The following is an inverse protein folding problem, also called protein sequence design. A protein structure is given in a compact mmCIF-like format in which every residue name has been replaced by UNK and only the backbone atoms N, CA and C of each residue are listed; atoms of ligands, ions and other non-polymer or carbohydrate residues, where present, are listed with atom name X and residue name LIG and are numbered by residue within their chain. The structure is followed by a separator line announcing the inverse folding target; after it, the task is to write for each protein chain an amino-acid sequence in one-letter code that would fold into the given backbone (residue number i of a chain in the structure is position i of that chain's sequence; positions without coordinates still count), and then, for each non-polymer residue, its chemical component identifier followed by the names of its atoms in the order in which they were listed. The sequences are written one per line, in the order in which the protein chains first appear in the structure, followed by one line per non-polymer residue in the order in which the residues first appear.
data_IF_419577519058
#
_entry.id   IF_419577519058
#
_cell.length_a   1.000
_cell.length_b   1.000
_cell.length_c   1.000
_cell.angle_alpha   90.00
_cell.angle_beta   90.00
_cell.angle_gamma   90.00
#
_symmetry.space_group_name_H-M   'P 1'
#
loop_
_entity.id
_entity.type
_entity.pdbx_description
1 polymer ?
#
# COMPACT_ATOMS: atom_id res chain seq x y z
N UNK A 1 19.72 5.38 -5.57
CA UNK A 1 20.25 4.09 -5.19
C UNK A 1 20.31 4.37 -3.39
N UNK A 2 21.08 5.20 -3.21
CA UNK A 2 21.65 5.81 -1.93
C UNK A 2 20.17 6.19 -1.08
N UNK A 3 19.90 7.05 -1.58
CA UNK A 3 18.23 7.31 -0.70
C UNK A 3 17.50 5.84 -0.42
N UNK A 4 17.42 5.17 -1.39
CA UNK A 4 16.78 4.02 -0.90
C UNK A 4 17.23 2.67 0.31
N UNK A 5 18.18 2.95 0.57
CA UNK A 5 18.87 2.52 1.83
C UNK A 5 19.07 3.31 2.71
N UNK A 6 18.83 4.92 2.76
CA UNK A 6 18.58 6.07 3.84
C UNK A 6 17.22 5.60 4.18
N UNK A 7 16.03 5.19 3.44
CA UNK A 7 14.98 5.56 3.74
C UNK A 7 14.55 3.91 4.68
N UNK A 8 15.12 2.92 4.01
CA UNK A 8 14.79 1.63 4.48
C UNK A 8 16.27 1.30 6.28
N UNK A 9 17.12 2.44 6.33
CA UNK A 9 17.55 2.37 7.96
C UNK A 9 16.74 3.43 8.81
N UNK A 10 16.04 4.42 8.06
CA UNK A 10 15.13 5.39 8.91
C UNK A 10 13.76 5.08 8.86
N UNK A 11 13.41 4.09 8.56
CA UNK A 11 11.94 3.70 8.56
C UNK A 11 11.95 2.62 9.83
N UNK A 12 12.63 1.70 10.19
CA UNK A 12 13.01 0.64 11.47
C UNK A 12 13.35 1.79 12.17
N UNK A 13 14.38 2.38 12.30
CA UNK A 13 14.72 3.44 13.55
C UNK A 13 13.83 3.93 14.29
N UNK A 14 12.96 4.90 13.23
CA UNK A 14 11.32 5.47 13.72
C UNK A 14 10.51 4.49 14.54
N UNK A 15 10.28 3.51 13.57
CA UNK A 15 9.67 2.54 14.12
C UNK A 15 10.24 1.87 15.47
N UNK A 16 11.51 1.43 15.61
CA UNK A 16 11.55 1.30 17.07
C UNK A 16 11.65 2.40 18.65
N UNK A 17 11.64 3.28 18.15
CA UNK A 17 12.05 4.66 18.63
C UNK A 17 10.52 4.62 19.13
N UNK A 18 9.17 4.66 18.13
CA UNK A 18 8.24 4.36 18.53
C UNK A 18 7.59 3.37 19.22
N UNK A 19 7.97 2.43 19.10
CA UNK A 19 7.50 0.75 19.26
C UNK A 19 8.24 1.01 21.00
N UNK A 20 9.30 1.42 21.27
CA UNK A 20 9.84 1.63 22.89
C UNK A 20 8.90 2.56 23.69
N UNK A 21 8.56 3.65 22.77
CA UNK A 21 7.99 4.65 23.06
C UNK A 21 6.65 4.23 24.10
N UNK A 22 5.58 3.43 23.02
CA UNK A 22 4.20 3.23 24.05
C UNK A 22 4.79 2.48 24.66
N UNK A 23 5.82 1.51 24.35
CA UNK A 23 5.96 0.29 25.40
C UNK A 23 6.26 1.04 27.03
N UNK A 24 6.93 2.07 27.14
CA UNK A 24 6.71 3.08 28.16
C UNK A 24 5.39 3.47 28.93
N UNK A 25 4.46 3.62 28.22
CA UNK A 25 3.26 4.68 28.11
C UNK A 25 2.45 3.41 28.37
N UNK A 26 1.97 2.44 27.57
CA UNK A 26 0.85 1.52 27.73
C UNK A 26 1.22 -0.05 28.25
N UNK A 27 2.40 -0.07 28.40
CA UNK A 27 3.03 -1.65 29.14
C UNK A 27 3.58 -2.58 27.15
N UNK A 28 4.25 -3.26 27.75
CA UNK A 28 4.70 -4.32 26.57
C UNK A 28 3.71 -5.52 26.43
N UNK A 29 3.30 -5.88 27.07
CA UNK A 29 1.91 -6.83 26.34
C UNK A 29 0.74 -5.81 26.05
N UNK A 30 0.39 -4.62 26.40
CA UNK A 30 -0.62 -4.11 25.83
C UNK A 30 -0.42 -3.49 24.16
N UNK A 31 1.01 -2.97 24.09
CA UNK A 31 2.11 -2.94 22.73
C UNK A 31 1.82 -4.07 21.89
N UNK A 32 2.66 -5.18 22.49
CA UNK A 32 2.28 -5.92 21.75
C UNK A 32 0.92 -6.82 21.39
N UNK A 33 -0.57 -6.60 22.08
CA UNK A 33 -1.47 -7.27 21.31
C UNK A 33 -1.98 -6.18 20.79
N UNK A 34 -1.55 -5.01 20.82
CA UNK A 34 -1.71 -3.81 19.81
C UNK A 34 -1.43 -3.99 18.40
N UNK A 35 0.29 -4.25 18.13
CA UNK A 35 1.09 -4.94 16.81
C UNK A 35 -0.02 -6.23 16.00
N UNK A 36 -0.23 -7.10 17.00
CA UNK A 36 -0.90 -8.11 16.64
C UNK A 36 -2.15 -7.86 16.29
N UNK A 37 -3.20 -7.41 17.03
CA UNK A 37 -4.34 -7.28 16.17
C UNK A 37 -4.78 -5.49 15.62
N UNK A 38 -3.76 -5.14 14.68
CA UNK A 38 -3.76 -3.85 13.82
C UNK A 38 -2.96 -5.20 12.70
N UNK A 39 -2.16 -5.68 12.88
CA UNK A 39 -1.75 -6.81 11.58
C UNK A 39 -2.97 -7.49 11.62
N UNK A 40 -3.64 -8.28 12.45
CA UNK A 40 -4.96 -9.60 12.00
C UNK A 40 -5.74 -8.55 10.90
N UNK A 41 -6.32 -7.46 12.05
CA UNK A 41 -7.19 -6.69 11.44
C UNK A 41 -6.57 -6.05 9.63
N UNK A 42 -5.81 -5.72 9.79
CA UNK A 42 -5.21 -5.31 8.31
C UNK A 42 -4.92 -6.49 7.35
N UNK A 43 -3.97 -7.11 7.71
CA UNK A 43 -4.35 -8.86 7.03
C UNK A 43 -6.03 -9.17 6.18
N UNK A 44 -6.71 -9.26 7.44
CA UNK A 44 -7.84 -9.09 6.89
C UNK A 44 -8.62 -8.51 6.05
N UNK A 45 -8.55 -7.01 6.38
CA UNK A 45 -8.74 -6.70 5.35
C UNK A 45 -7.91 -6.46 4.00
N UNK A 46 -6.93 -6.53 3.82
CA UNK A 46 -6.29 -6.78 2.67
C UNK A 46 -6.91 -7.80 2.06
N UNK A 47 -7.28 -8.93 2.29
CA UNK A 47 -7.94 -10.28 1.77
C UNK A 47 -9.04 -10.29 1.52
N UNK A 48 -10.07 -9.71 2.05
CA UNK A 48 -11.47 -9.24 1.73
C UNK A 48 -11.21 -8.31 0.07
N UNK A 49 -10.80 -7.09 0.56
CA UNK A 49 -10.42 -5.87 -0.54
C UNK A 49 -9.90 -6.85 -1.95
N UNK A 50 -8.51 -7.83 -1.61
CA UNK A 50 -7.74 -8.53 -2.66
C UNK A 50 -8.55 -9.31 -3.06
N UNK A 51 -9.61 -10.29 -2.94
CA UNK A 51 -10.72 -10.99 -3.81
C UNK A 51 -11.73 -10.56 -4.01
N UNK A 52 -12.45 -9.00 -3.60
CA UNK A 52 -12.78 -8.40 -4.30
C UNK A 52 -12.64 -7.77 -5.96
N UNK A 53 -10.93 -6.97 -5.85
CA UNK A 53 -10.98 -6.74 -6.92
C UNK A 53 -10.15 -7.27 -8.18
N UNK A 54 -9.84 -9.04 -7.29
CA UNK A 54 -9.75 -10.07 -8.16
C UNK A 54 -10.63 -10.49 -8.91
N UNK A 55 -11.70 -10.19 -8.40
CA UNK A 55 -13.05 -10.80 -9.11
C UNK A 55 -14.20 -9.65 -10.23
N UNK A 56 -13.72 -8.40 -9.74
CA UNK A 56 -13.65 -7.53 -11.05
C UNK A 56 -12.67 -7.05 -12.10
N UNK A 57 -11.82 -7.33 -11.63
CA UNK A 57 -10.36 -8.01 -13.05
C UNK A 57 -10.66 -9.19 -13.92
N UNK A 58 -10.78 -10.53 -12.68
CA UNK A 58 -11.80 -11.56 -13.64
C UNK A 58 -12.78 -11.41 -14.44
N UNK A 59 -13.82 -10.57 -13.86
CA UNK A 59 -15.10 -10.51 -14.32
C UNK A 59 -15.10 -9.17 -15.72
N UNK A 60 -14.30 -8.32 -15.72
CA UNK A 60 -13.86 -7.20 -16.70
C UNK A 60 -13.35 -7.84 -17.98
N UNK A 61 -11.96 -8.68 -17.43
CA UNK A 61 -11.24 -9.51 -18.93
C UNK A 61 -12.55 -10.06 -19.20
N UNK A 62 -13.51 -11.18 -18.80
CA UNK A 62 -14.48 -11.99 -19.37
C UNK A 62 -14.82 -11.20 -20.25
N UNK A 63 -15.68 -9.43 -20.00
CA UNK A 63 -15.98 -8.81 -20.70
C UNK A 63 -15.18 -8.16 -22.12
N UNK A 64 -14.26 -8.80 -21.96
CA UNK A 64 -13.15 -7.72 -22.96
C UNK A 64 -12.89 -6.89 -22.60
N UNK A 65 -12.94 -6.14 -21.35
CA UNK A 65 -12.29 -4.84 -20.90
C UNK A 65 -11.33 -4.68 -20.38
N UNK A 66 -10.22 -3.64 -20.85
CA UNK A 66 -9.15 -3.29 -20.32
C UNK A 66 -8.77 -3.24 -18.51
N UNK A 67 -8.44 -3.94 -17.27
CA UNK A 67 -8.90 -3.77 -15.93
C UNK A 67 -7.88 -2.59 -15.01
N UNK A 68 -7.00 -2.16 -16.47
CA UNK A 68 -6.10 -1.05 -15.49
C UNK A 68 -6.38 -0.57 -14.40
N UNK A 69 -7.78 -0.02 -14.29
CA UNK A 69 -8.07 0.44 -12.89
C UNK A 69 -7.86 -0.31 -11.57
N UNK A 70 -8.41 -1.63 -12.01
CA UNK A 70 -8.41 -2.65 -10.49
C UNK A 70 -7.26 -3.41 -10.68
N UNK A 71 -6.44 -3.27 -11.59
CA UNK A 71 -4.86 -3.81 -11.79
C UNK A 71 -4.31 -3.03 -10.66
N UNK A 72 -4.21 -1.61 -10.87
CA UNK A 72 -3.78 -0.69 -9.83
C UNK A 72 -4.40 -0.58 -8.23
N UNK A 73 -5.34 -1.06 -8.42
CA UNK A 73 -6.34 -1.44 -7.28
C UNK A 73 -5.74 -2.59 -6.56
N UNK A 74 -4.87 -3.47 -6.74
CA UNK A 74 -4.71 -4.95 -6.85
C UNK A 74 -3.09 -4.38 -5.88
N UNK A 75 -2.16 -3.58 -6.77
CA UNK A 75 -1.17 -3.55 -6.38
C UNK A 75 -1.22 -2.61 -4.84
N UNK A 76 -1.63 -1.54 -5.11
CA UNK A 76 -2.27 -0.86 -3.65
C UNK A 76 -2.41 -1.99 -2.47
N UNK A 77 -3.44 -3.07 -2.75
CA UNK A 77 -3.92 -4.08 -1.68
C UNK A 77 -2.52 -4.92 -1.14
N UNK A 78 -2.25 -5.15 -2.11
CA UNK A 78 -0.98 -6.35 -2.07
C UNK A 78 0.29 -5.42 -1.43
N UNK A 79 0.81 -4.11 -1.73
CA UNK A 79 1.75 -3.43 -1.32
C UNK A 79 1.47 -2.86 0.04
N UNK A 80 0.08 -2.15 0.39
CA UNK A 80 -0.38 -2.03 1.71
C UNK A 80 -0.53 -3.05 2.67
N UNK A 81 -1.05 -4.61 2.10
CA UNK A 81 -1.15 -6.10 3.06
C UNK A 81 0.27 -6.27 3.52
N UNK A 82 1.55 -5.95 2.31
CA UNK A 82 2.88 -6.67 3.00
C UNK A 82 3.23 -5.28 3.93
N UNK A 83 3.01 -3.92 3.86
CA UNK A 83 2.96 -3.24 4.97
C UNK A 83 2.41 -3.25 6.63
N UNK A 84 1.33 -3.90 6.21
CA UNK A 84 0.24 -4.46 7.90
C UNK A 84 0.46 -5.65 8.39
N UNK A 85 1.82 -6.53 7.69
CA UNK A 85 2.26 -7.99 8.10
C UNK A 85 3.40 -7.20 9.26
N UNK A 86 4.36 -6.13 8.28
CA UNK A 86 5.47 -6.00 9.44
C UNK A 86 5.09 -5.19 10.54
N UNK A 87 5.45 -5.36 11.74
CA UNK A 87 4.85 -5.11 12.90
C UNK A 87 5.56 -3.54 13.29
N UNK A 88 4.87 -2.62 12.97
CA UNK A 88 4.95 -1.51 13.28
C UNK A 88 3.96 -0.16 13.21
N UNK A 89 4.16 0.86 13.73
CA UNK A 89 2.84 1.97 14.22
C UNK A 89 2.76 2.68 12.62
N UNK A 90 3.97 3.27 12.41
CA UNK A 90 4.03 3.87 11.04
C UNK A 90 3.76 2.97 10.30
N UNK A 91 4.16 2.11 9.72
CA UNK A 91 3.82 1.23 8.71
C UNK A 91 2.29 0.48 8.89
N UNK A 92 2.00 -0.02 10.10
CA UNK A 92 0.48 0.28 10.08
C UNK A 92 -0.39 1.05 9.64
N UNK A 93 -0.15 2.59 9.96
CA UNK A 93 -1.03 3.42 9.52
C UNK A 93 -0.79 3.53 7.82
N UNK A 94 0.16 3.68 6.85
CA UNK A 94 0.80 3.61 5.89
C UNK A 94 -0.01 2.28 4.98
N UNK A 95 0.13 1.26 5.74
CA UNK A 95 -0.72 -0.18 4.92
C UNK A 95 -1.68 0.30 5.13
N UNK A 96 -2.78 0.87 5.77
CA UNK A 96 -4.09 0.83 5.73
C UNK A 96 -4.59 2.05 5.03
N UNK A 97 -3.69 2.90 4.83
CA UNK A 97 -4.12 4.28 4.38
C UNK A 97 -4.29 3.58 2.71
N UNK A 98 -3.19 2.27 2.77
CA UNK A 98 -3.31 1.57 0.86
C UNK A 98 -4.23 0.83 0.81
N UNK A 99 -4.85 -0.19 1.76
CA UNK A 99 -5.79 -1.01 2.01
C UNK A 99 -7.18 0.00 1.65
N UNK A 100 -7.15 0.51 2.56
CA UNK A 100 -8.61 1.39 2.70
C UNK A 100 -8.85 1.92 1.34
N UNK A 101 -10.36 1.88 1.02
CA UNK A 101 -10.53 1.87 -0.34
C UNK A 101 -11.15 3.51 -0.38
N UNK A 102 -11.56 4.55 0.83
CA UNK A 102 -11.75 5.81 0.96
C UNK A 102 -10.62 6.17 -0.09
N UNK A 103 -9.30 6.42 0.78
CA UNK A 103 -8.08 6.85 0.58
C UNK A 103 -7.37 6.04 -0.77
N UNK A 104 -7.89 5.27 -1.67
CA UNK A 104 -7.51 4.99 -2.84
C UNK A 104 -8.17 5.65 -4.16
N UNK A 105 -9.36 6.30 -3.63
CA UNK A 105 -10.07 7.06 -4.52
C UNK A 105 -9.58 8.52 -4.39
N UNK A 106 -8.76 8.99 -3.63
CA UNK A 106 -8.14 10.17 -3.49
C UNK A 106 -6.62 9.72 -4.12
N UNK A 107 -5.95 8.85 -4.17
CA UNK A 107 -4.62 8.49 -4.45
C UNK A 107 -4.24 8.25 -5.74
N UNK A 108 -5.64 7.70 -6.38
CA UNK A 108 -5.89 7.10 -7.63
C UNK A 108 -5.32 8.33 -8.92
N UNK A 109 -6.14 9.50 -8.55
CA UNK A 109 -5.97 10.92 -9.94
C UNK A 109 -4.44 11.06 -9.59
N UNK A 110 -3.57 11.44 -8.58
CA UNK A 110 -2.37 11.75 -8.12
C UNK A 110 -1.25 10.89 -8.51
N UNK A 111 -1.10 9.29 -8.66
CA UNK A 111 -0.59 8.05 -9.31
C UNK A 111 -0.97 8.62 -10.96
N UNK A 112 -2.07 8.76 -11.15
CA UNK A 112 -2.16 8.44 -12.82
C UNK A 112 -2.21 9.66 -13.39
N UNK A 113 -2.11 11.29 -12.87
CA UNK A 113 -1.64 12.38 -12.87
C UNK A 113 0.03 12.14 -13.42
N UNK A 114 1.13 11.45 -11.77
CA UNK A 114 2.33 11.46 -12.13
C UNK A 114 2.65 10.38 -13.27
N UNK A 115 2.19 9.24 -13.94
CA UNK A 115 2.03 8.35 -14.91
C UNK A 115 2.40 9.06 -16.07
N UNK A 116 1.19 10.29 -16.38
CA UNK A 116 1.10 10.25 -17.36
C UNK A 116 2.02 11.82 -17.79
N UNK A 117 2.57 12.68 -16.39
CA UNK A 117 3.52 13.55 -16.73
C UNK A 117 4.65 12.83 -16.95
N UNK A 118 5.29 11.46 -16.78
CA UNK A 118 6.03 10.72 -16.63
C UNK A 118 7.12 10.14 -18.28
N UNK A 119 4.90 9.79 -18.72
CA UNK A 119 4.60 9.03 -20.22
C UNK A 119 5.29 10.24 -21.09
N UNK A 120 4.61 11.17 -21.06
CA UNK A 120 4.30 12.31 -21.94
C UNK A 120 6.03 12.70 -22.04
N UNK A 121 6.57 12.66 -21.35
CA UNK A 121 8.02 13.13 -21.88
C UNK A 121 8.79 12.10 -22.53
N UNK A 122 8.48 10.88 -22.37
CA UNK A 122 8.69 9.49 -23.58
C UNK A 122 8.34 9.26 -24.96
N UNK A 123 7.30 9.88 -25.06
CA UNK A 123 7.10 9.57 -26.54
C UNK A 123 6.81 10.72 -27.28
N UNK A 124 8.18 11.07 -27.87
CA UNK A 124 7.91 11.43 -29.03
C UNK A 124 9.32 10.04 -30.18
N UNK A 125 9.06 9.84 -31.20
CA UNK A 125 9.73 8.56 -31.71
C UNK A 125 8.91 7.10 -31.25
N UNK A 126 7.76 6.95 -31.93
CA UNK A 126 7.56 5.65 -32.79
C UNK A 126 5.92 5.82 -33.60
N UNK A 127 5.99 6.84 -34.08
CA UNK A 127 4.70 6.70 -35.42
C UNK A 127 5.32 7.19 -36.68
N UNK A 128 6.35 6.88 -37.01
CA UNK A 128 6.48 6.97 -38.48
C UNK A 128 7.36 5.73 -39.10
N UNK A 129 6.95 4.63 -39.37
CA UNK A 129 7.54 4.23 -40.79
C UNK A 129 6.68 2.54 -41.32
#
# INVERSE_FOLDING_TARGET
MKWLLFLFILIPAIEITVLIGSSHVIGLWSTFAMIVFTGVVGVYLAKRQGFKVLGEIQSKLNRGEMPGGAVLDGIFIFVGGILLVLPGYVTDIIGFIFVLPMTRTLLKPFVVKWMEWKFRKSSTIIVQK
#
